data_IF_808251931291
#
_entry.id   IF_808251931291
#
_cell.length_a   1.000
_cell.length_b   1.000
_cell.length_c   1.000
_cell.angle_alpha   90.00
_cell.angle_beta   90.00
_cell.angle_gamma   90.00
#
_symmetry.space_group_name_H-M   'P 1'
#
loop_
_entity.id
_entity.type
_entity.pdbx_description
1 polymer ?
#
# COMPACT_ATOMS: atom_id res chain seq x y z
N UNK A 1 25.48 -7.61 -22.82
CA UNK A 1 24.76 -7.43 -22.71
C UNK A 1 23.92 -6.07 -22.88
N UNK A 2 22.82 -6.39 -23.86
CA UNK A 2 21.81 -5.39 -24.11
C UNK A 2 21.22 -4.57 -23.71
N UNK A 3 20.95 -3.50 -22.80
CA UNK A 3 20.07 -2.86 -22.30
C UNK A 3 18.68 -3.41 -22.81
N UNK A 4 18.26 -4.41 -22.26
CA UNK A 4 16.54 -4.57 -22.44
C UNK A 4 15.51 -3.57 -22.36
N UNK A 5 15.86 -2.67 -22.10
CA UNK A 5 14.98 -1.91 -20.99
C UNK A 5 14.93 -0.43 -21.71
N UNK A 6 16.01 -0.02 -22.85
CA UNK A 6 15.55 1.59 -23.42
C UNK A 6 14.62 1.61 -23.65
N UNK A 7 13.53 0.95 -23.40
CA UNK A 7 12.31 1.42 -24.02
C UNK A 7 11.07 0.94 -23.63
N UNK A 8 11.20 0.95 -22.28
CA UNK A 8 9.81 0.89 -21.37
C UNK A 8 9.03 2.35 -21.64
N UNK A 9 7.88 2.46 -22.19
CA UNK A 9 7.00 3.91 -21.62
C UNK A 9 5.66 3.78 -21.29
N UNK A 10 5.05 5.45 -20.85
CA UNK A 10 3.84 5.06 -20.85
C UNK A 10 3.47 4.64 -22.01
N UNK A 11 2.16 3.85 -22.03
CA UNK A 11 1.41 3.10 -23.10
C UNK A 11 0.54 4.84 -23.37
N UNK A 12 0.54 4.72 -24.66
CA UNK A 12 0.00 6.32 -25.06
C UNK A 12 -1.58 6.20 -24.82
N UNK A 13 -1.58 7.31 -24.10
CA UNK A 13 -2.83 7.91 -23.19
C UNK A 13 -3.89 6.79 -22.58
N UNK A 14 -3.10 5.78 -21.63
CA UNK A 14 -3.51 4.89 -20.59
C UNK A 14 -3.88 6.00 -19.35
N UNK A 15 -2.91 6.58 -18.95
CA UNK A 15 -3.08 7.74 -18.23
C UNK A 15 -4.41 8.92 -18.20
N UNK A 16 -4.15 9.55 -19.37
CA UNK A 16 -5.89 10.14 -19.96
C UNK A 16 -6.79 9.48 -19.08
N UNK A 17 -7.00 7.91 -19.75
CA UNK A 17 -7.82 7.04 -19.85
C UNK A 17 -7.91 7.11 -18.56
N UNK A 18 -7.33 6.92 -17.08
CA UNK A 18 -7.35 6.69 -15.61
C UNK A 18 -7.83 7.74 -15.05
N UNK A 19 -7.32 9.39 -15.50
CA UNK A 19 -7.90 10.51 -15.21
C UNK A 19 -9.29 10.56 -15.54
N UNK A 20 -9.82 10.28 -16.71
CA UNK A 20 -11.07 10.02 -17.21
C UNK A 20 -12.22 9.09 -16.23
N UNK A 21 -11.64 7.47 -15.98
CA UNK A 21 -12.06 6.74 -14.98
C UNK A 21 -12.23 7.42 -13.95
N UNK A 22 -11.27 8.17 -13.31
CA UNK A 22 -10.60 8.71 -12.22
C UNK A 22 -12.10 9.72 -11.94
N UNK A 23 -12.51 10.18 -12.68
CA UNK A 23 -13.86 11.52 -12.50
C UNK A 23 -14.70 11.00 -12.75
N UNK A 24 -15.14 9.95 -13.43
CA UNK A 24 -16.33 8.98 -13.53
C UNK A 24 -16.40 8.60 -11.83
N UNK A 25 -15.39 7.75 -11.41
CA UNK A 25 -15.22 6.77 -10.33
C UNK A 25 -16.00 8.05 -8.93
N UNK A 26 -15.33 9.07 -9.10
CA UNK A 26 -15.27 10.50 -8.10
C UNK A 26 -16.69 10.59 -8.66
N UNK A 27 -17.79 10.61 -9.30
CA UNK A 27 -19.00 11.04 -9.34
C UNK A 27 -19.82 9.81 -9.23
N UNK A 28 -19.57 8.82 -9.25
CA UNK A 28 -20.29 8.06 -8.79
C UNK A 28 -20.62 7.63 -7.56
N UNK A 29 -19.26 8.04 -6.89
CA UNK A 29 -19.24 7.78 -4.96
C UNK A 29 -19.77 8.66 -4.54
N UNK A 30 -19.75 10.21 -5.45
CA UNK A 30 -20.41 11.51 -4.66
C UNK A 30 -21.74 11.16 -5.21
N UNK A 31 -22.25 10.85 -5.82
CA UNK A 31 -24.18 9.99 -6.42
C UNK A 31 -24.19 9.18 -4.84
N UNK A 32 -23.73 8.21 -4.44
CA UNK A 32 -24.07 7.08 -3.96
C UNK A 32 -24.02 7.98 -2.35
N UNK A 33 -22.93 8.72 -2.28
CA UNK A 33 -22.87 9.60 -0.69
C UNK A 33 -23.89 10.68 -0.80
N UNK A 34 -24.32 11.21 -1.85
CA UNK A 34 -25.55 11.96 -2.01
C UNK A 34 -27.09 11.46 -1.18
N UNK A 35 -27.11 10.64 -1.47
CA UNK A 35 -28.23 9.33 -1.08
C UNK A 35 -27.78 9.18 0.82
N UNK A 36 -26.54 8.56 1.24
CA UNK A 36 -26.47 8.46 2.43
C UNK A 36 -26.31 8.96 3.14
N UNK A 37 -25.98 10.32 2.74
CA UNK A 37 -25.47 11.18 3.99
C UNK A 37 -26.19 12.76 3.28
N UNK A 38 -27.45 13.09 2.84
CA UNK A 38 -27.88 13.86 2.17
C UNK A 38 -27.39 15.45 3.04
N UNK A 39 -26.57 16.27 2.33
CA UNK A 39 -26.61 17.57 2.94
C UNK A 39 -24.21 17.39 3.43
N UNK A 40 -24.30 16.42 3.59
CA UNK A 40 -22.95 16.26 3.92
C UNK A 40 -22.27 17.01 2.68
N UNK A 41 -21.18 17.91 2.47
CA UNK A 41 -20.27 18.40 1.52
C UNK A 41 -18.78 17.72 1.98
N UNK A 42 -18.08 16.41 1.42
CA UNK A 42 -16.82 15.88 1.81
C UNK A 42 -15.99 16.38 0.61
N UNK A 43 -14.80 16.17 0.92
CA UNK A 43 -14.19 16.10 -0.28
C UNK A 43 -13.67 14.98 0.09
N UNK A 44 -13.83 14.36 -2.08
CA UNK A 44 -13.55 12.69 -2.22
C UNK A 44 -12.01 12.36 -2.13
N UNK A 45 -11.10 12.60 -1.76
CA UNK A 45 -9.68 12.27 -1.38
C UNK A 45 -9.45 11.03 -2.44
N UNK A 46 -8.65 11.43 -3.59
CA UNK A 46 -8.08 10.32 -4.37
C UNK A 46 -6.70 10.80 -4.45
N UNK A 47 -5.67 10.00 -4.58
CA UNK A 47 -4.38 10.06 -4.78
C UNK A 47 -4.28 10.45 -5.93
N UNK A 48 -2.69 11.35 -5.84
CA UNK A 48 -2.66 12.53 -7.09
C UNK A 48 -2.24 11.15 -8.39
N UNK A 49 -1.21 10.12 -7.91
CA UNK A 49 -0.56 8.88 -9.20
C UNK A 49 -1.93 8.05 -8.69
N UNK A 50 -2.12 6.90 -10.05
CA UNK A 50 -2.59 5.75 -9.74
C UNK A 50 -2.08 5.03 -8.96
N UNK A 51 -2.84 4.17 -8.20
CA UNK A 51 -2.61 3.02 -7.53
C UNK A 51 -2.27 1.71 -8.24
N UNK A 52 -1.19 0.90 -7.87
CA UNK A 52 -1.33 -1.05 -8.04
C UNK A 52 -2.52 -1.39 -7.53
N UNK A 53 -3.26 -1.72 -8.72
CA UNK A 53 -4.63 -2.73 -8.39
C UNK A 53 -4.48 -4.10 -8.10
N UNK A 54 -3.79 -4.43 -8.99
CA UNK A 54 -3.72 -6.13 -9.63
C UNK A 54 -2.05 -6.47 -9.01
N UNK A 55 -2.14 -8.20 -8.01
CA UNK A 55 -0.99 -8.29 -7.31
C UNK A 55 0.04 -9.30 -8.20
N UNK A 56 -0.69 -9.09 -9.28
CA UNK A 56 0.42 -9.77 -10.56
C UNK A 56 1.51 -9.13 -11.74
N UNK A 57 2.11 -9.53 -12.14
CA UNK A 57 2.63 -8.48 -13.33
C UNK A 57 2.14 -9.23 -14.90
N UNK A 58 2.02 -8.15 -15.83
CA UNK A 58 2.29 -6.36 -15.53
C UNK A 58 1.36 -6.46 -14.82
N UNK A 59 1.92 -4.82 -14.03
CA UNK A 59 1.64 -4.37 -13.28
C UNK A 59 -0.05 -3.22 -13.86
N UNK A 60 -1.18 -3.56 -13.15
CA UNK A 60 -1.90 -2.80 -13.45
C UNK A 60 -2.25 -1.62 -12.60
N UNK A 61 -2.82 -0.69 -13.10
CA UNK A 61 -2.91 0.78 -12.43
C UNK A 61 -4.23 0.82 -12.29
N UNK A 62 -4.90 1.78 -10.69
CA UNK A 62 -6.52 1.89 -11.17
C UNK A 62 -6.09 3.80 -10.15
N UNK A 63 -7.29 3.95 -10.31
CA UNK A 63 -7.94 4.90 -9.08
C UNK A 63 -8.73 4.60 -8.09
N UNK A 64 -8.08 4.84 -7.27
CA UNK A 64 -8.94 4.54 -5.98
C UNK A 64 -9.80 5.49 -5.11
N UNK A 65 -10.59 5.50 -3.79
CA UNK A 65 -11.20 6.78 -3.68
C UNK A 65 -12.14 6.21 -2.47
N UNK A 66 -11.91 6.52 -1.03
CA UNK A 66 -12.74 6.73 0.39
C UNK A 66 -13.23 7.93 0.92
N UNK A 67 -14.38 7.12 1.27
CA UNK A 67 -14.85 8.56 1.92
C UNK A 67 -15.42 7.85 3.12
N UNK A 68 -15.26 8.58 4.21
CA UNK A 68 -15.88 8.18 5.34
C UNK A 68 -17.52 9.29 5.46
N UNK A 69 -18.40 9.18 5.79
CA UNK A 69 -19.68 9.25 5.87
C UNK A 69 -20.28 8.61 7.62
N UNK A 70 -21.05 9.87 7.95
CA UNK A 70 -21.62 9.64 9.28
C UNK A 70 -23.25 9.60 8.64
N UNK A 71 -23.91 8.53 9.24
CA UNK A 71 -24.89 8.21 8.89
C UNK A 71 -26.46 8.02 9.69
N UNK A 72 -27.47 8.29 9.73
CA UNK A 72 -28.30 8.41 10.79
C UNK A 72 -28.98 7.15 11.05
N UNK A 73 -29.21 5.85 9.74
CA UNK A 73 -29.79 4.48 9.48
C UNK A 73 -28.95 3.18 10.24
N UNK A 74 -30.02 2.70 10.35
CA UNK A 74 -29.57 1.37 10.11
C UNK A 74 -28.71 0.69 9.47
N UNK A 75 -27.44 0.27 10.12
CA UNK A 75 -26.26 -0.01 8.86
C UNK A 75 -27.12 -1.13 7.56
N UNK A 76 -27.74 -2.35 8.24
CA UNK A 76 -28.55 -3.13 7.02
C UNK A 76 -29.21 -2.80 5.92
N UNK A 77 -30.67 -1.96 6.58
CA UNK A 77 -31.12 -1.06 5.60
C UNK A 77 -30.44 -0.28 4.61
N UNK A 78 -29.24 0.16 5.21
CA UNK A 78 -28.40 1.23 4.27
C UNK A 78 -27.69 0.55 3.00
N UNK A 79 -27.52 -0.60 3.50
CA UNK A 79 -26.79 -1.27 2.32
C UNK A 79 -27.63 -1.99 1.58
N UNK A 80 -28.50 -2.61 2.26
CA UNK A 80 -29.89 -3.33 1.21
C UNK A 80 -30.30 -1.96 0.34
N UNK A 81 -30.78 -0.79 0.63
CA UNK A 81 -31.05 0.25 -0.15
C UNK A 81 -29.81 0.76 -0.90
N UNK A 82 -28.82 0.72 -1.14
CA UNK A 82 -27.80 1.39 -1.95
C UNK A 82 -27.65 0.10 -2.85
N UNK A 83 -27.64 -1.02 -2.22
CA UNK A 83 -27.10 -2.60 -3.39
C UNK A 83 -28.86 -2.42 -4.07
N UNK A 84 -29.94 -2.48 -3.79
CA UNK A 84 -30.98 -2.32 -4.58
C UNK A 84 -30.72 -1.39 -5.86
N UNK A 85 -31.18 -0.09 -5.42
CA UNK A 85 -30.33 1.45 -5.88
C UNK A 85 -29.43 1.06 -7.39
N UNK A 86 -28.43 0.81 -6.84
CA UNK A 86 -27.51 0.58 -7.87
C UNK A 86 -27.67 -0.43 -9.17
N UNK A 87 -28.26 -1.58 -8.19
CA UNK A 87 -28.90 -2.88 -9.03
C UNK A 87 -29.68 -2.14 -9.98
N UNK A 88 -30.48 -1.47 -9.99
CA UNK A 88 -31.59 -0.56 -10.46
C UNK A 88 -30.93 0.55 -11.64
N UNK A 89 -29.58 0.68 -11.64
CA UNK A 89 -28.65 1.36 -12.51
C UNK A 89 -28.02 0.39 -13.37
N UNK A 90 -28.07 -1.03 -13.57
CA UNK A 90 -27.30 -1.69 -13.88
C UNK A 90 -25.96 -2.26 -13.43
N UNK A 91 -25.85 -1.71 -12.12
CA UNK A 91 -24.77 -2.26 -11.44
C UNK A 91 -25.19 -3.95 -11.12
N UNK A 92 -23.93 -4.72 -11.15
CA UNK A 92 -23.91 -5.93 -10.38
C UNK A 92 -23.75 -5.83 -9.03
N UNK A 93 -24.56 -6.62 -7.71
CA UNK A 93 -24.47 -6.37 -6.50
C UNK A 93 -23.97 -7.59 -5.80
N UNK A 94 -23.55 -7.26 -4.47
CA UNK A 94 -23.36 -7.99 -3.72
C UNK A 94 -23.62 -7.78 -1.99
N UNK A 95 -24.08 -8.53 -1.42
CA UNK A 95 -24.41 -7.93 -0.36
C UNK A 95 -23.87 -9.22 0.82
N UNK A 96 -23.37 -8.62 1.89
CA UNK A 96 -23.14 -9.06 3.44
C UNK A 96 -23.77 -8.78 4.07
N UNK A 97 -24.98 -8.74 4.70
CA UNK A 97 -25.33 -8.06 6.25
C UNK A 97 -25.64 -9.64 7.16
N UNK A 98 -24.31 -10.62 7.32
CA UNK A 98 -24.27 -11.39 7.30
C UNK A 98 -23.76 -11.19 9.38
N UNK A 99 -23.60 -9.93 9.36
CA UNK A 99 -22.73 -9.44 10.67
C UNK A 99 -23.72 -8.44 11.37
N UNK A 100 -24.01 -8.46 12.28
CA UNK A 100 -24.41 -7.72 13.54
C UNK A 100 -23.14 -6.56 13.69
N UNK A 101 -21.90 -6.39 13.39
CA UNK A 101 -20.79 -5.76 13.63
C UNK A 101 -20.71 -4.66 12.50
N UNK A 102 -20.60 -5.06 11.10
CA UNK A 102 -20.56 -4.33 9.89
C UNK A 102 -21.60 -4.86 8.83
N UNK A 103 -22.15 -3.99 8.05
CA UNK A 103 -22.84 -4.94 6.79
C UNK A 103 -22.32 -4.62 5.96
N UNK A 104 -21.82 -4.87 4.70
CA UNK A 104 -21.34 -4.97 3.52
C UNK A 104 -22.10 -4.95 2.20
N UNK A 105 -21.93 -3.92 1.04
CA UNK A 105 -21.89 -4.03 -0.05
C UNK A 105 -21.12 -3.94 -0.82
N UNK A 106 -21.09 -4.64 -2.05
CA UNK A 106 -20.25 -4.35 -3.29
C UNK A 106 -20.92 -4.37 -4.20
N UNK A 107 -20.50 -3.03 -5.56
CA UNK A 107 -20.92 -3.68 -6.86
C UNK A 107 -19.83 -3.12 -8.01
N UNK A 108 -20.14 -3.82 -9.43
CA UNK A 108 -19.39 -3.44 -10.50
C UNK A 108 -20.13 -3.03 -11.51
N UNK A 109 -19.58 -2.59 -12.29
CA UNK A 109 -20.22 -2.24 -13.54
C UNK A 109 -19.08 -1.68 -14.59
N UNK A 110 -19.18 -2.54 -15.74
CA UNK A 110 -17.67 -2.29 -16.64
C UNK A 110 -16.40 -2.02 -16.05
N UNK A 111 -16.04 -2.55 -15.35
CA UNK A 111 -15.01 -2.97 -14.68
C UNK A 111 -14.67 -1.77 -13.18
N UNK A 112 -15.76 -0.84 -13.01
CA UNK A 112 -15.65 -0.08 -12.10
C UNK A 112 -16.20 -1.15 -10.91
N UNK A 113 -15.34 -0.95 -9.91
CA UNK A 113 -15.85 -1.73 -8.64
C UNK A 113 -16.14 -0.22 -7.46
N UNK A 114 -17.57 -0.63 -6.64
CA UNK A 114 -17.59 0.43 -5.62
C UNK A 114 -17.89 -0.83 -4.34
N UNK A 115 -17.30 -0.24 -3.30
CA UNK A 115 -17.60 -0.98 -1.97
C UNK A 115 -18.31 0.23 -0.86
N UNK A 116 -19.43 -0.45 0.02
CA UNK A 116 -20.12 0.14 1.38
C UNK A 116 -20.06 -0.82 2.36
N UNK A 117 -19.21 -0.43 3.37
CA UNK A 117 -19.82 -0.80 4.95
C UNK A 117 -20.40 -0.03 5.86
N UNK A 118 -21.42 -0.54 6.78
CA UNK A 118 -22.03 0.38 7.24
C UNK A 118 -21.61 -0.33 8.45
N UNK A 119 -21.56 0.71 9.85
CA UNK A 119 -20.94 0.40 11.28
C UNK A 119 -22.54 1.17 11.84
N UNK A 120 -23.13 -0.30 12.64
CA UNK A 120 -24.86 0.12 13.42
C UNK A 120 -24.25 0.96 14.47
N UNK A 121 -23.29 0.27 15.24
CA UNK A 121 -22.95 0.72 16.39
C UNK A 121 -22.22 2.43 16.51
N UNK A 122 -21.94 2.65 15.29
CA UNK A 122 -20.99 3.98 15.02
C UNK A 122 -21.83 5.12 14.15
N UNK A 123 -23.33 4.71 14.16
CA UNK A 123 -23.64 6.05 13.08
C UNK A 123 -22.50 6.32 11.63
N UNK A 124 -21.99 5.03 11.05
CA UNK A 124 -20.82 5.71 10.37
C UNK A 124 -20.87 4.66 9.09
N UNK A 125 -20.82 4.93 8.07
CA UNK A 125 -20.81 3.92 6.62
C UNK A 125 -19.07 4.92 5.95
N UNK A 126 -18.34 3.76 5.50
CA UNK A 126 -17.25 4.05 4.88
C UNK A 126 -17.57 3.57 3.52
N UNK A 127 -17.34 4.25 2.50
CA UNK A 127 -17.93 4.30 1.00
C UNK A 127 -16.78 4.62 0.01
N UNK A 128 -16.05 3.30 -0.96
CA UNK A 128 -15.39 3.80 -1.31
C UNK A 128 -14.89 2.98 -3.14
N UNK A 129 -14.45 3.28 -3.90
CA UNK A 129 -14.07 1.93 -5.21
C UNK A 129 -12.84 2.35 -5.55
N UNK A 130 -12.51 1.36 -6.55
CA UNK A 130 -11.72 1.77 -7.85
C UNK A 130 -12.25 1.62 -9.72
N UNK A 131 -11.34 2.25 -9.92
CA UNK A 131 -11.61 2.12 -11.31
C UNK A 131 -11.21 0.91 -12.24
N UNK A 132 -11.66 0.63 -13.18
CA UNK A 132 -11.36 -0.53 -13.85
C UNK A 132 -9.52 -0.35 -14.22
N UNK A 133 -8.67 -1.18 -13.80
CA UNK A 133 -7.35 -1.75 -13.97
C UNK A 133 -6.93 -1.10 -15.52
N UNK A 134 -6.06 -0.10 -15.54
CA UNK A 134 -5.61 0.15 -16.80
C UNK A 134 -3.67 -0.54 -16.85
N UNK A 135 -3.50 -0.61 -17.95
CA UNK A 135 -2.01 -1.42 -18.33
C UNK A 135 -1.14 0.53 -18.33
N UNK A 136 -0.28 1.00 -17.92
CA UNK A 136 0.18 2.12 -17.80
C UNK A 136 1.07 2.00 -18.41
N UNK A 137 2.52 1.20 -18.47
CA UNK A 137 3.39 1.21 -18.56
C UNK A 137 3.60 -0.42 -20.00
N UNK A 138 4.17 -0.43 -20.87
CA UNK A 138 4.34 -1.29 -21.58
C UNK A 138 5.99 -1.30 -22.64
N UNK A 139 6.15 -2.24 -23.36
CA UNK A 139 7.85 -2.26 -24.52
C UNK A 139 7.06 -1.96 -25.45
N UNK A 140 7.84 -0.95 -26.79
CA UNK A 140 7.76 -1.13 -28.09
C UNK A 140 6.95 -2.22 -28.69
N UNK A 141 6.85 -3.59 -28.40
CA UNK A 141 6.55 -4.48 -29.05
C UNK A 141 5.22 -4.34 -28.09
N UNK A 142 4.69 -3.44 -27.35
CA UNK A 142 2.84 -3.65 -27.26
C UNK A 142 2.70 -4.76 -26.03
N UNK A 143 3.69 -5.65 -25.89
CA UNK A 143 4.43 -6.64 -24.45
C UNK A 143 3.77 -5.67 -22.95
N UNK A 144 2.67 -6.40 -22.67
CA UNK A 144 2.72 -6.02 -21.12
C UNK A 144 3.85 -5.96 -20.27
N UNK A 145 4.66 -4.27 -19.76
CA UNK A 145 5.90 -4.91 -19.57
C UNK A 145 6.33 -4.38 -18.21
N UNK A 146 7.02 -5.19 -17.04
CA UNK A 146 6.56 -4.69 -15.70
C UNK A 146 6.80 -2.97 -14.97
N UNK A 147 6.44 -2.22 -14.19
CA UNK A 147 6.43 -0.79 -14.19
C UNK A 147 7.57 -0.23 -14.11
N UNK A 148 7.78 0.82 -14.78
CA UNK A 148 8.66 1.80 -14.43
C UNK A 148 9.01 1.62 -12.67
N UNK A 149 10.18 1.81 -12.35
CA UNK A 149 10.14 2.10 -10.69
C UNK A 149 10.03 4.16 -11.00
N UNK A 150 9.92 4.60 -9.93
CA UNK A 150 9.81 5.88 -9.52
C UNK A 150 11.01 6.25 -10.32
N UNK A 151 11.19 8.04 -11.13
CA UNK A 151 12.40 8.37 -11.55
C UNK A 151 13.56 7.96 -10.73
N UNK A 152 14.58 7.50 -11.78
CA UNK A 152 15.38 6.69 -12.03
C UNK A 152 16.44 6.86 -10.64
N UNK A 153 15.93 5.76 -9.51
CA UNK A 153 17.07 5.26 -8.72
C UNK A 153 18.04 4.44 -9.70
N UNK A 154 19.67 4.80 -8.93
CA UNK A 154 20.47 4.42 -9.85
C UNK A 154 20.36 2.34 -10.41
N UNK A 155 21.06 2.17 -11.24
CA UNK A 155 21.25 1.23 -11.86
C UNK A 155 21.49 -0.29 -11.20
N UNK A 156 21.47 -0.42 -9.97
CA UNK A 156 21.08 -1.40 -9.12
C UNK A 156 20.42 -1.27 -7.65
N UNK A 157 19.24 -1.89 -7.43
CA UNK A 157 19.26 -1.73 -6.15
C UNK A 157 20.56 -1.57 -5.25
N UNK A 158 20.16 -0.30 -4.72
CA UNK A 158 21.07 0.51 -4.09
C UNK A 158 20.23 0.19 -2.61
N UNK A 159 20.82 -0.73 -1.58
CA UNK A 159 20.54 -1.24 -0.23
C UNK A 159 20.41 0.72 0.01
N UNK A 160 19.33 0.80 0.56
CA UNK A 160 19.48 2.56 1.45
C UNK A 160 20.56 2.14 2.07
N UNK A 161 21.13 3.29 2.64
CA UNK A 161 22.24 3.66 3.08
C UNK A 161 22.20 3.07 4.91
N UNK A 162 23.14 2.52 5.45
CA UNK A 162 22.57 1.93 7.03
C UNK A 162 22.62 3.99 7.68
N UNK A 163 21.07 3.12 8.10
CA UNK A 163 20.69 4.72 9.28
C UNK A 163 21.74 4.91 10.70
N UNK A 164 22.15 3.27 11.06
CA UNK A 164 23.33 3.55 11.68
C UNK A 164 24.80 2.31 11.24
N UNK A 165 26.05 3.12 11.51
CA UNK A 165 27.02 2.49 10.79
C UNK A 165 27.96 2.11 12.23
N UNK A 166 28.85 1.64 12.47
CA UNK A 166 29.58 1.79 13.58
C UNK A 166 29.99 2.89 13.89
N UNK A 167 30.38 3.66 13.04
CA UNK A 167 30.97 4.84 13.56
C UNK A 167 29.86 5.79 13.92
N UNK A 168 29.14 6.30 13.45
CA UNK A 168 27.65 6.33 13.55
C UNK A 168 26.74 6.14 14.69
N UNK A 169 27.29 4.87 15.51
CA UNK A 169 26.38 4.37 16.79
C UNK A 169 26.63 5.22 17.98
N UNK A 170 25.49 5.18 18.90
CA UNK A 170 25.50 5.59 19.94
C UNK A 170 26.49 5.15 21.13
N UNK A 171 26.97 5.75 21.90
CA UNK A 171 27.54 4.65 23.23
C UNK A 171 26.41 4.18 24.07
N UNK A 172 26.80 2.83 23.62
CA UNK A 172 25.96 2.09 24.66
C UNK A 172 24.69 1.28 23.74
N UNK A 173 24.93 2.03 22.76
CA UNK A 173 24.00 0.70 21.51
C UNK A 173 25.43 -0.35 20.77
N UNK A 174 24.10 -1.03 20.04
CA UNK A 174 25.22 -1.87 18.93
C UNK A 174 24.53 -1.73 17.72
N UNK A 175 24.59 -2.51 16.78
CA UNK A 175 24.02 -2.27 15.50
C UNK A 175 23.12 -3.39 15.88
N UNK A 176 21.69 -2.89 15.18
CA UNK A 176 21.21 -4.11 14.69
C UNK A 176 21.71 -5.65 13.89
N UNK A 177 21.39 -6.54 14.54
CA UNK A 177 22.76 -7.88 14.07
C UNK A 177 21.52 -8.14 12.68
N UNK A 178 20.06 -8.44 12.87
CA UNK A 178 19.04 -8.70 11.45
C UNK A 178 19.77 -7.63 10.64
N UNK A 179 19.78 -6.71 10.82
CA UNK A 179 19.71 -5.66 9.81
C UNK A 179 21.49 -4.46 9.09
N UNK A 180 22.14 -5.51 9.73
CA UNK A 180 22.96 -4.53 10.59
C UNK A 180 23.45 -3.01 9.99
N UNK A 181 22.76 -2.52 10.89
CA UNK A 181 22.80 -1.03 10.86
C UNK A 181 21.42 -0.42 9.74
N UNK A 182 21.26 -0.96 8.80
CA UNK A 182 20.12 -0.82 7.69
C UNK A 182 19.09 -0.24 8.03
N UNK A 183 18.63 -0.56 9.46
CA UNK A 183 16.90 -0.46 9.95
C UNK A 183 15.77 -0.69 8.99
N UNK A 184 15.97 -1.09 7.59
CA UNK A 184 14.94 -1.75 6.79
C UNK A 184 14.42 -3.14 6.93
N UNK A 185 13.64 -3.65 6.50
CA UNK A 185 13.76 -5.19 6.11
C UNK A 185 15.29 -5.90 5.40
N UNK A 186 15.70 -6.03 5.67
CA UNK A 186 16.69 -7.01 5.06
C UNK A 186 16.22 -8.22 3.47
N UNK A 187 14.80 -9.12 3.96
CA UNK A 187 15.24 -9.80 2.81
C UNK A 187 13.93 -9.26 1.86
N UNK A 188 13.16 -8.08 2.01
CA UNK A 188 12.18 -7.62 1.16
C UNK A 188 12.77 -6.23 0.19
N UNK A 189 13.92 -5.82 1.25
CA UNK A 189 14.86 -4.62 0.63
C UNK A 189 13.50 -3.57 0.58
N UNK A 190 12.86 -3.37 1.61
CA UNK A 190 11.61 -2.27 1.47
C UNK A 190 10.85 -2.51 1.01
N UNK A 191 10.86 -3.28 0.08
CA UNK A 191 9.74 -3.55 -0.85
C UNK A 191 8.38 -3.91 0.04
N UNK A 192 8.49 -4.29 0.84
CA UNK A 192 7.31 -5.62 2.12
C UNK A 192 6.34 -6.73 1.39
N UNK A 193 7.51 -6.83 0.08
CA UNK A 193 6.49 -8.13 -0.62
C UNK A 193 7.66 -8.64 -1.30
N UNK A 194 7.64 -9.94 -1.46
CA UNK A 194 8.64 -10.75 -2.25
C UNK A 194 8.02 -11.45 -3.14
N UNK A 195 8.46 -11.58 -4.15
CA UNK A 195 7.86 -12.24 -5.82
C UNK A 195 8.29 -13.99 -5.65
N UNK A 196 7.63 -14.61 -5.55
CA UNK A 196 8.09 -16.36 -5.95
C UNK A 196 8.20 -16.38 -7.06
N UNK A 197 8.14 -18.27 -7.53
CA UNK A 197 8.89 -18.39 -8.96
C UNK A 197 7.70 -18.17 -9.72
N UNK A 198 6.82 -17.84 -9.91
CA UNK A 198 5.68 -17.16 -10.88
C UNK A 198 5.73 -16.10 -10.80
N UNK A 199 6.26 -14.70 -10.35
CA UNK A 199 6.01 -13.64 -10.20
C UNK A 199 5.30 -13.16 -9.43
N UNK A 200 4.61 -13.56 -8.70
CA UNK A 200 3.33 -13.44 -7.94
C UNK A 200 4.01 -12.91 -6.52
N UNK A 201 3.64 -11.72 -6.38
CA UNK A 201 3.87 -10.81 -4.81
C UNK A 201 3.21 -11.83 -3.47
N UNK A 202 4.20 -11.89 -2.72
CA UNK A 202 4.01 -12.43 -1.24
C UNK A 202 4.38 -11.26 -0.42
N UNK A 203 3.29 -11.02 0.53
CA UNK A 203 3.69 -10.34 1.38
C UNK A 203 4.73 -10.79 2.27
N UNK A 204 6.01 -9.81 2.82
CA UNK A 204 7.44 -10.84 3.10
C UNK A 204 7.25 -11.62 4.59
N UNK A 205 7.50 -11.95 4.75
CA UNK A 205 7.81 -13.13 5.78
C UNK A 205 8.19 -12.64 7.15
N UNK A 206 9.46 -11.82 6.84
CA UNK A 206 10.52 -10.51 7.53
C UNK A 206 9.59 -9.93 8.19
N UNK A 207 8.99 -8.91 7.32
CA UNK A 207 8.63 -7.65 7.78
C UNK A 207 6.65 -7.51 7.85
N UNK A 208 6.33 -8.35 7.17
CA UNK A 208 4.65 -8.43 7.28
C UNK A 208 4.44 -7.12 6.77
N UNK A 209 4.97 -6.88 5.20
CA UNK A 209 4.57 -5.41 4.39
C UNK A 209 4.78 -4.10 5.05
N UNK A 210 5.89 -3.93 6.58
CA UNK A 210 6.20 -3.05 7.10
C UNK A 210 7.32 -1.76 6.44
N UNK A 211 8.10 -2.84 5.90
CA UNK A 211 9.40 -2.40 5.22
C UNK A 211 10.64 -2.04 5.80
N UNK A 212 10.13 -2.19 7.18
CA UNK A 212 11.13 -1.90 8.25
C UNK A 212 11.87 -2.97 8.90
N UNK A 213 13.37 -2.89 8.97
CA UNK A 213 13.26 -4.57 10.23
C UNK A 213 12.51 -4.28 11.57
N UNK A 214 11.92 -5.94 11.43
CA UNK A 214 11.13 -5.95 12.83
C UNK A 214 12.09 -5.66 14.22
N UNK A 215 12.86 -6.19 13.81
CA UNK A 215 13.55 -5.94 15.31
C UNK A 215 14.20 -4.88 16.09
N UNK A 216 14.83 -4.21 15.28
CA UNK A 216 15.37 -2.81 15.52
C UNK A 216 14.10 -1.78 15.65
N UNK A 217 12.85 -2.08 14.77
CA UNK A 217 11.80 -1.24 14.71
C UNK A 217 12.36 0.13 13.54
N UNK A 218 13.09 -0.26 12.25
CA UNK A 218 13.89 0.77 12.15
C UNK A 218 15.12 1.48 12.93
N UNK A 219 15.40 1.31 13.95
CA UNK A 219 16.45 1.89 14.30
C UNK A 219 18.05 1.92 13.76
N UNK A 220 18.12 0.87 13.57
CA UNK A 220 19.47 0.20 12.75
C UNK A 220 20.37 -0.18 13.81
N UNK A 221 19.80 0.42 15.26
CA UNK A 221 20.63 0.10 16.44
C UNK A 221 19.85 -0.37 17.68
N UNK A 222 20.26 -1.00 18.81
CA UNK A 222 19.55 -1.09 19.70
C UNK A 222 20.37 -0.48 21.39
N UNK A 223 20.03 -0.45 21.88
CA UNK A 223 20.50 -0.39 23.33
C UNK A 223 20.83 -1.23 24.17
N UNK A 224 21.96 -1.73 24.83
CA UNK A 224 22.39 -2.85 25.40
C UNK A 224 22.10 -3.17 27.02
N UNK A 225 21.60 -1.85 27.45
CA UNK A 225 20.59 -1.74 28.47
C UNK A 225 19.08 -2.60 28.43
N UNK A 226 18.94 -2.00 27.61
CA UNK A 226 17.17 -2.28 27.27
C UNK A 226 17.08 -3.74 26.94
N UNK A 227 18.24 -4.60 26.14
CA UNK A 227 18.23 -5.92 26.54
C UNK A 227 18.22 -6.82 27.01
N UNK A 228 17.25 -7.74 26.91
CA UNK A 228 17.50 -9.31 27.70
C UNK A 228 19.27 -10.22 27.73
N UNK A 229 19.67 -10.20 28.45
CA UNK A 229 20.76 -10.94 29.01
C UNK A 229 21.27 -12.24 27.79
N UNK A 230 20.40 -12.69 28.04
CA UNK A 230 20.11 -13.73 26.30
C UNK A 230 20.75 -13.35 24.89
N UNK A 231 20.21 -12.22 24.61
CA UNK A 231 20.06 -11.22 23.55
C UNK A 231 21.32 -10.99 23.86
N UNK A 232 22.12 -10.37 24.48
CA UNK A 232 23.14 -9.64 24.58
C UNK A 232 24.16 -10.64 24.44
N UNK A 233 24.46 -11.83 24.78
CA UNK A 233 25.19 -12.38 24.33
C UNK A 233 25.52 -13.01 22.74
N UNK A 234 24.36 -12.78 22.24
CA UNK A 234 24.70 -12.29 20.83
C UNK A 234 25.54 -11.60 19.67
N UNK A 235 25.25 -10.69 20.41
CA UNK A 235 25.94 -9.27 20.14
C UNK A 235 27.47 -9.54 20.23
N UNK A 236 28.65 -8.80 19.56
CA UNK A 236 30.20 -8.64 19.86
C UNK A 236 29.98 -8.08 20.67
N UNK A 237 30.95 -7.69 21.84
CA UNK A 237 31.29 -6.33 22.40
C UNK A 237 31.57 -5.03 22.34
N UNK A 238 30.92 -4.40 22.51
CA UNK A 238 31.24 -2.77 22.10
C UNK A 238 32.87 -2.54 22.00
N UNK A 239 33.20 -2.55 20.88
CA UNK A 239 34.28 -2.01 20.71
C UNK A 239 34.57 -0.57 21.29
N UNK A 240 35.88 -0.82 22.54
CA UNK A 240 36.17 0.34 23.18
C UNK A 240 36.16 1.50 22.10
N UNK A 241 36.28 2.81 22.48
CA UNK A 241 36.25 4.22 21.84
C UNK A 241 37.73 4.28 21.18
N UNK A 242 38.17 4.42 19.74
CA UNK A 242 39.53 4.85 19.33
C UNK A 242 39.75 6.25 19.95
N UNK A 243 40.66 6.48 21.10
CA UNK A 243 40.53 7.79 21.70
C UNK A 243 40.64 8.20 23.27
N UNK A 244 41.25 6.88 23.68
CA UNK A 244 41.95 7.30 25.06
C UNK A 244 43.26 7.28 25.10
N UNK A 245 44.63 7.50 24.17
CA UNK A 245 45.30 7.67 24.72
C UNK A 245 45.31 8.53 26.07
N UNK A 246 45.40 7.76 27.58
CA UNK A 246 45.92 8.33 28.76
C UNK A 246 47.37 9.08 28.47
N UNK A 247 47.73 9.89 28.30
CA UNK A 247 48.90 10.29 28.94
C UNK A 247 49.04 10.77 30.73
#
# INVERSE_FOLDING_TARGET
MTDAWADVAEVPGARRTLERQGRVLREEILGVAAHLAPGQRLPVPMSREPEEDLWHEPLWYARRATLRLTTDFGSAEVVQHIAHRLAAQGWHTSLDASSTAVATASATRDGFFLWLMAFPGLSRADLGGSTPPVLLYADPAGTAIGPPPPPAPPKRFVPPEPVVTEATRKPGHVLCLDCDGIGWCPECLTRGYLLDDSGEKRRCFVCFGSKICQICGGFGQKRLADMPSWMRRQYPPPTPPSGTQRR
#
